data_IF_245123138303
#
_entry.id   IF_245123138303
#
_cell.length_a   1.000
_cell.length_b   1.000
_cell.length_c   1.000
_cell.angle_alpha   90.00
_cell.angle_beta   90.00
_cell.angle_gamma   90.00
#
_symmetry.space_group_name_H-M   'P 1'
#
loop_
_entity.id
_entity.type
_entity.pdbx_description
1 polymer ?
#
# COMPACT_ATOMS: atom_id res chain seq x y z
N UNK A 1 39.74 -1.08 5.40
CA UNK A 1 38.87 -1.18 4.10
C UNK A 1 37.51 -1.22 4.65
N UNK A 2 37.01 -0.15 4.54
CA UNK A 2 35.54 0.20 4.97
C UNK A 2 34.25 -0.66 3.78
N UNK A 3 33.84 -1.47 3.70
CA UNK A 3 32.48 -1.47 2.72
C UNK A 3 31.32 -0.66 3.22
N UNK A 4 31.45 0.35 2.29
CA UNK A 4 30.39 1.24 2.36
C UNK A 4 29.01 0.32 1.37
N UNK A 5 28.76 -0.29 1.78
CA UNK A 5 27.62 -1.11 1.70
C UNK A 5 27.01 0.33 1.01
N UNK A 6 26.70 0.23 -0.98
CA UNK A 6 26.02 1.21 -1.25
C UNK A 6 24.35 0.90 -0.74
N UNK A 7 23.94 1.61 0.25
CA UNK A 7 22.44 1.41 0.27
C UNK A 7 21.47 1.54 -1.54
N UNK A 8 21.45 0.60 -1.75
CA UNK A 8 21.03 0.39 -2.78
C UNK A 8 19.55 1.35 -2.90
N UNK A 9 19.61 2.65 -3.25
CA UNK A 9 17.92 3.08 -3.02
C UNK A 9 17.28 2.44 -3.28
N UNK A 10 15.84 2.68 -2.60
CA UNK A 10 14.74 1.59 -3.56
C UNK A 10 14.38 2.50 -4.83
N UNK A 11 14.11 1.33 -5.71
CA UNK A 11 13.59 2.07 -6.78
C UNK A 11 11.91 2.33 -6.71
N UNK A 12 11.88 3.33 -7.76
CA UNK A 12 10.45 3.38 -8.28
C UNK A 12 9.43 2.65 -9.24
N UNK A 13 8.75 2.29 -8.81
CA UNK A 13 7.92 1.04 -9.50
C UNK A 13 6.55 1.66 -9.89
N UNK A 14 6.36 1.93 -11.47
CA UNK A 14 4.80 1.98 -11.80
C UNK A 14 4.02 1.00 -11.33
N UNK A 15 3.04 1.19 -11.23
CA UNK A 15 1.71 0.02 -10.28
C UNK A 15 0.47 -0.08 -11.22
N UNK A 16 0.23 1.49 -11.85
CA UNK A 16 -0.58 1.47 -12.72
C UNK A 16 -1.30 2.98 -12.68
N UNK A 17 -2.84 3.44 -13.25
CA UNK A 17 -3.34 4.22 -13.01
C UNK A 17 -4.14 4.46 -11.81
N UNK A 18 -4.02 5.66 -11.68
CA UNK A 18 -5.34 6.38 -10.24
C UNK A 18 -6.57 6.18 -10.34
N UNK A 19 -7.39 5.55 -11.93
CA UNK A 19 -8.18 4.95 -12.73
C UNK A 19 -8.83 3.39 -11.81
N UNK A 20 -7.75 2.80 -12.19
CA UNK A 20 -7.68 1.50 -11.42
C UNK A 20 -7.62 0.91 -10.01
N UNK A 21 -7.63 2.14 -9.28
CA UNK A 21 -8.07 2.01 -7.84
C UNK A 21 -9.46 2.93 -7.64
N UNK A 22 -10.17 1.93 -7.20
CA UNK A 22 -11.78 2.67 -7.02
C UNK A 22 -11.31 3.33 -5.43
N UNK A 23 -12.26 4.27 -5.35
CA UNK A 23 -12.29 5.03 -3.95
C UNK A 23 -12.84 4.38 -3.12
N UNK A 24 -12.46 3.93 -2.01
CA UNK A 24 -13.04 3.21 -1.06
C UNK A 24 -13.34 4.22 -0.17
N UNK A 25 -14.40 4.90 -0.28
CA UNK A 25 -15.16 5.49 0.79
C UNK A 25 -16.32 4.58 2.13
N UNK A 26 -15.74 4.94 2.99
CA UNK A 26 -16.25 4.50 4.71
C UNK A 26 -17.77 4.59 4.27
N UNK A 27 -18.66 4.08 3.53
CA UNK A 27 -20.22 5.08 3.58
C UNK A 27 -20.91 4.43 5.04
N UNK A 28 -20.28 2.77 5.57
CA UNK A 28 -20.44 2.08 6.91
C UNK A 28 -19.05 1.79 7.53
N UNK A 29 -19.61 1.57 8.99
CA UNK A 29 -18.44 0.66 9.71
C UNK A 29 -18.01 -0.61 8.92
N UNK A 30 -16.44 -0.38 8.43
CA UNK A 30 -15.22 -1.38 7.85
C UNK A 30 -15.87 -1.88 6.98
N UNK A 31 -15.33 -0.98 5.63
CA UNK A 31 -15.39 -1.69 4.04
C UNK A 31 -14.35 -2.34 4.15
N UNK A 32 -14.67 -3.82 3.38
CA UNK A 32 -13.96 -4.60 2.95
C UNK A 32 -12.86 -4.12 2.20
N UNK A 33 -11.13 -4.33 2.27
CA UNK A 33 -10.43 -3.70 0.94
C UNK A 33 -9.98 -4.58 -0.39
N UNK A 34 -10.57 -5.34 -0.37
CA UNK A 34 -10.26 -6.46 -1.95
C UNK A 34 -10.78 -6.20 -2.82
N UNK A 35 -12.06 -5.79 -2.94
CA UNK A 35 -12.49 -5.45 -4.02
C UNK A 35 -12.21 -3.67 -5.13
N UNK A 36 -11.01 -3.09 -4.39
CA UNK A 36 -10.61 -2.12 -4.44
C UNK A 36 -9.23 -2.24 -4.33
N UNK A 37 -8.27 -2.92 -4.49
CA UNK A 37 -6.68 -3.06 -4.09
C UNK A 37 -6.40 -4.25 -4.99
N UNK A 38 -5.19 -3.96 -5.14
CA UNK A 38 -4.03 -4.46 -6.11
C UNK A 38 -2.91 -4.97 -5.24
N UNK A 39 -2.17 -6.27 -5.55
CA UNK A 39 -1.40 -6.19 -4.51
C UNK A 39 -0.14 -6.71 -5.78
N UNK A 40 1.27 -6.15 -5.57
CA UNK A 40 2.01 -6.63 -6.40
C UNK A 40 3.83 -6.74 -5.71
N UNK A 41 4.00 -7.73 -6.15
CA UNK A 41 5.71 -8.53 -6.05
C UNK A 41 6.37 -7.84 -6.19
N UNK A 42 7.15 -7.41 -5.74
CA UNK A 42 8.20 -5.93 -5.86
C UNK A 42 9.46 -6.97 -4.91
N UNK A 43 10.58 -7.61 -5.78
CA UNK A 43 11.78 -7.92 -4.96
C UNK A 43 12.25 -6.95 -4.28
N UNK A 44 13.34 -7.23 -2.88
CA UNK A 44 14.38 -6.07 -2.62
C UNK A 44 15.54 -6.31 -3.34
N UNK A 45 15.89 -7.06 -4.23
CA UNK A 45 16.59 -6.79 -5.41
C UNK A 45 16.79 -6.16 -6.58
N UNK A 46 15.29 -5.56 -6.79
CA UNK A 46 14.84 -4.82 -7.25
C UNK A 46 15.40 -5.64 -9.26
N UNK A 47 15.42 -6.80 -9.27
CA UNK A 47 15.73 -7.37 -10.36
C UNK A 47 14.25 -7.68 -10.74
N UNK A 48 13.80 -6.80 -11.82
CA UNK A 48 12.74 -7.01 -13.07
C UNK A 48 11.46 -5.83 -12.53
N UNK A 49 10.41 -5.91 -13.20
CA UNK A 49 9.41 -5.03 -13.12
C UNK A 49 8.48 -5.67 -11.84
N UNK A 50 7.41 -4.85 -11.38
CA UNK A 50 6.79 -5.08 -10.76
C UNK A 50 6.08 -6.23 -11.16
N UNK A 51 5.38 -7.28 -10.35
CA UNK A 51 4.45 -8.48 -11.16
C UNK A 51 3.16 -8.49 -10.22
N UNK A 52 2.21 -7.86 -10.50
CA UNK A 52 0.54 -8.08 -10.41
C UNK A 52 0.56 -9.64 -9.05
N UNK A 53 0.03 -9.84 -8.28
CA UNK A 53 0.05 -10.84 -6.99
C UNK A 53 -1.74 -10.95 -7.12
N UNK A 54 -1.60 -12.59 -7.06
CA UNK A 54 -3.00 -12.64 -6.97
C UNK A 54 -4.05 -12.73 -5.88
N UNK A 55 -4.73 -11.53 -5.29
CA UNK A 55 -5.13 -11.70 -4.07
C UNK A 55 -6.08 -13.10 -3.43
N UNK A 56 -6.86 -13.91 -4.31
CA UNK A 56 -7.32 -14.38 -4.12
C UNK A 56 -6.59 -15.55 -3.93
N UNK A 57 -5.68 -15.83 -4.52
CA UNK A 57 -4.48 -16.82 -3.56
C UNK A 57 -3.59 -16.38 -3.82
N UNK A 58 -3.35 -15.70 -2.18
CA UNK A 58 -2.12 -15.37 -2.16
C UNK A 58 -1.09 -16.18 -2.22
N UNK A 59 -0.17 -16.78 -2.33
CA UNK A 59 1.35 -17.46 -2.91
C UNK A 59 2.11 -16.70 -1.21
N UNK A 60 3.46 -16.10 -1.89
CA UNK A 60 3.99 -16.21 -0.72
C UNK A 60 4.37 -14.20 -0.63
N UNK A 61 3.55 -13.86 0.40
CA UNK A 61 3.53 -12.70 0.87
C UNK A 61 4.98 -11.85 0.91
N UNK A 62 5.73 -12.83 1.16
CA UNK A 62 7.19 -12.06 1.34
C UNK A 62 7.40 -10.83 -0.03
N UNK A 63 7.46 -9.63 0.44
CA UNK A 63 7.85 -8.84 -0.74
C UNK A 63 7.07 -8.35 -1.06
N UNK A 64 5.69 -8.74 -1.01
CA UNK A 64 4.48 -8.08 -1.80
C UNK A 64 3.87 -6.55 -1.19
N UNK A 65 3.46 -5.73 -2.03
CA UNK A 65 2.56 -4.25 -1.55
C UNK A 65 1.79 -4.77 -1.92
N UNK A 66 0.45 -3.93 -0.56
CA UNK A 66 -1.12 -4.07 -1.15
C UNK A 66 -0.73 -2.24 -1.94
N UNK A 67 -2.03 -2.11 -2.46
CA UNK A 67 -1.95 -0.54 -3.33
C UNK A 67 -3.73 -0.53 -3.13
N UNK A 68 -4.15 0.58 -2.46
CA UNK A 68 -5.50 0.93 -2.88
C UNK A 68 -5.80 2.37 -2.62
N UNK A 69 -7.22 2.88 -3.13
CA UNK A 69 -7.47 4.41 -2.88
C UNK A 69 -8.22 4.19 -1.75
N UNK A 70 -8.25 5.02 -0.60
CA UNK A 70 -9.07 5.51 0.33
C UNK A 70 -9.35 6.80 0.37
N UNK A 71 -10.29 7.33 0.95
CA UNK A 71 -10.80 9.03 0.93
C UNK A 71 -10.13 9.81 -0.11
N UNK A 72 -9.91 9.21 -1.47
CA UNK A 72 -9.26 9.98 -2.79
C UNK A 72 -7.67 9.85 -2.53
N UNK A 73 -7.17 9.48 -1.96
CA UNK A 73 -5.30 9.29 -1.53
C UNK A 73 -5.18 7.54 -1.66
N UNK A 74 -3.95 7.47 -2.65
CA UNK A 74 -3.82 6.24 -2.67
C UNK A 74 -2.90 5.81 -1.55
N UNK A 75 -2.95 4.61 -1.18
CA UNK A 75 -1.83 4.21 -0.18
C UNK A 75 -1.08 2.68 -0.52
N UNK A 76 0.30 2.57 0.04
CA UNK A 76 0.94 1.54 -0.17
C UNK A 76 1.81 0.91 1.24
N UNK A 77 1.34 -0.53 1.53
CA UNK A 77 1.58 -0.81 2.57
C UNK A 77 2.34 -2.62 2.27
N UNK A 78 3.03 -3.11 3.07
CA UNK A 78 3.15 -4.43 2.74
C UNK A 78 2.30 -5.36 3.12
N UNK A 79 1.78 -6.36 2.16
CA UNK A 79 0.51 -6.80 1.79
C UNK A 79 0.58 -7.79 3.37
N UNK A 80 1.75 -8.23 3.79
CA UNK A 80 2.10 -9.01 4.99
C UNK A 80 1.60 -8.36 6.41
N UNK A 81 0.34 -9.12 7.18
CA UNK A 81 0.61 -8.66 8.79
C UNK A 81 1.72 -8.73 9.39
N UNK A 82 2.23 -7.62 9.86
CA UNK A 82 3.52 -7.92 10.96
C UNK A 82 3.27 -8.77 12.19
N UNK A 83 1.91 -9.51 12.34
CA UNK A 83 1.64 -9.93 13.16
C UNK A 83 1.91 -11.87 13.25
N UNK A 84 1.50 -12.02 12.70
CA UNK A 84 1.36 -13.52 11.89
C UNK A 84 0.97 -13.64 10.37
N UNK A 85 1.64 -12.93 9.57
CA UNK A 85 1.73 -12.97 7.99
C UNK A 85 0.95 -13.07 7.32
N UNK A 86 -0.71 -12.67 8.12
CA UNK A 86 -2.04 -13.08 6.64
C UNK A 86 -1.98 -11.77 6.19
N UNK A 87 -2.64 -12.31 4.56
CA UNK A 87 -2.73 -11.56 3.84
C UNK A 87 -3.78 -10.16 4.05
N UNK A 88 -3.43 -8.78 3.99
CA UNK A 88 -4.05 -7.61 4.32
C UNK A 88 -5.20 -7.34 3.20
N UNK A 89 -5.04 -7.61 2.02
CA UNK A 89 -5.92 -8.03 0.85
C UNK A 89 -7.63 -8.33 1.65
N UNK A 90 -7.54 -9.02 2.48
CA UNK A 90 -8.38 -9.37 3.24
C UNK A 90 -9.23 -8.80 4.73
N UNK A 91 -8.78 -7.82 4.82
CA UNK A 91 -8.75 -6.71 5.99
C UNK A 91 -9.35 -5.84 5.65
N UNK A 92 -10.64 -4.47 6.35
CA UNK A 92 -11.08 -3.84 6.21
C UNK A 92 -10.68 -2.32 6.78
N UNK A 93 -10.76 -1.23 5.91
CA UNK A 93 -10.61 0.02 6.12
C UNK A 93 -11.44 0.56 7.33
N UNK A 94 -10.98 1.75 8.29
CA UNK A 94 -11.84 2.26 9.13
C UNK A 94 -11.43 3.57 9.31
N UNK A 95 -12.18 4.87 9.78
CA UNK A 95 -11.74 5.80 10.13
C UNK A 95 -11.02 6.01 11.82
N UNK A 96 -10.27 6.54 12.28
CA UNK A 96 -9.62 6.57 13.32
C UNK A 96 -10.04 7.99 13.53
N UNK A 97 -10.85 8.12 14.77
CA UNK A 97 -11.78 9.05 14.81
C UNK A 97 -11.87 9.89 16.32
N UNK A 98 -11.80 11.02 17.21
CA UNK A 98 -11.82 10.65 18.31
C UNK A 98 -13.29 12.69 18.35
N UNK A 99 -13.42 12.34 18.97
CA UNK A 99 -14.61 12.98 19.41
C UNK A 99 -14.96 13.57 17.77
N UNK A 100 -15.66 12.89 16.79
CA UNK A 100 -16.19 13.51 15.31
C UNK A 100 -15.40 13.78 14.20
N UNK A 101 -14.25 13.88 14.86
CA UNK A 101 -12.50 14.32 14.06
C UNK A 101 -11.97 13.68 14.01
N UNK A 102 -12.25 12.80 12.18
CA UNK A 102 -10.87 12.05 11.83
C UNK A 102 -9.85 12.50 12.08
N UNK A 103 -8.71 11.52 12.55
CA UNK A 103 -7.65 11.57 12.60
C UNK A 103 -6.96 11.03 11.78
N UNK A 104 -6.93 10.13 11.50
CA UNK A 104 -6.35 9.10 10.56
C UNK A 104 -7.25 8.16 10.03
N UNK A 105 -6.70 6.88 9.57
CA UNK A 105 -7.62 5.37 9.23
C UNK A 105 -6.75 4.08 9.57
N UNK A 106 -6.92 3.52 9.41
CA UNK A 106 -6.74 2.07 10.26
C UNK A 106 -7.22 1.30 8.87
N UNK A 107 -6.29 -0.06 9.00
CA UNK A 107 -6.87 -1.36 8.42
C UNK A 107 -7.04 -2.34 9.64
N UNK A 108 -7.53 -2.94 9.46
CA UNK A 108 -8.22 -4.27 10.63
C UNK A 108 -7.85 -5.49 10.24
N UNK A 109 -6.85 -6.52 10.35
CA UNK A 109 -6.31 -7.77 9.95
C UNK A 109 -7.34 -8.82 10.41
N UNK A 110 -8.14 -9.27 9.49
CA UNK A 110 -8.58 -10.02 10.13
C UNK A 110 -8.99 -11.59 11.18
N UNK A 111 -7.77 -11.90 10.82
CA UNK A 111 -7.20 -13.50 11.39
C UNK A 111 -7.60 -13.15 12.81
N UNK A 112 -6.50 -12.06 13.60
CA UNK A 112 -6.65 -11.84 15.34
C UNK A 112 -7.46 -10.02 15.52
N UNK A 113 -7.36 -9.79 14.86
CA UNK A 113 -8.21 -8.39 14.62
C UNK A 113 -7.16 -6.99 15.12
N UNK A 114 -5.63 -7.45 14.85
CA UNK A 114 -4.83 -6.40 14.96
C UNK A 114 -4.97 -5.06 13.77
N UNK A 115 -5.25 -4.07 14.21
CA UNK A 115 -5.26 -2.61 13.69
C UNK A 115 -4.54 -1.95 12.93
N UNK A 116 -3.99 -1.49 11.85
CA UNK A 116 -2.68 -0.66 12.02
C UNK A 116 -2.94 0.54 11.33
N UNK A 117 -2.59 2.23 11.44
CA UNK A 117 -2.62 3.04 11.19
C UNK A 117 -2.06 3.07 9.73
N UNK A 118 -2.91 3.83 8.72
CA UNK A 118 -2.21 3.42 7.24
C UNK A 118 -1.52 4.49 6.99
N UNK A 119 -0.69 5.40 7.71
CA UNK A 119 -0.45 6.38 7.69
C UNK A 119 0.98 7.11 8.46
N UNK A 120 1.34 6.08 9.65
CA UNK A 120 2.75 5.76 10.50
C UNK A 120 2.71 4.85 10.59
N UNK A 121 2.25 3.16 10.39
CA UNK A 121 2.07 2.13 10.33
C UNK A 121 2.12 1.38 11.94
N UNK A 122 1.35 2.83 12.54
CA UNK A 122 1.23 2.00 14.12
C UNK A 122 0.22 1.01 14.13
N UNK A 123 0.87 -0.10 15.30
CA UNK A 123 -0.66 -0.79 15.63
C UNK A 123 -0.92 -0.51 16.58
N UNK A 124 -2.88 -0.94 16.86
CA UNK A 124 -3.32 -0.24 17.88
C UNK A 124 -2.58 -0.78 19.41
N UNK A 125 -2.53 -2.05 19.15
CA UNK A 125 -1.64 -2.81 20.25
C UNK A 125 -0.43 -3.52 19.97
N UNK A 126 0.16 -3.99 21.30
CA UNK A 126 1.88 -4.43 21.22
C UNK A 126 3.06 -3.26 20.07
N UNK A 127 3.58 -4.51 19.78
CA UNK A 127 4.77 -3.53 19.41
C UNK A 127 5.03 -3.71 18.14
N UNK A 128 3.94 -3.59 17.02
CA UNK A 128 3.87 -4.30 16.12
C UNK A 128 3.67 -2.99 14.95
N UNK A 129 4.46 -2.96 14.02
CA UNK A 129 4.73 -1.92 13.10
C UNK A 129 4.43 -2.17 11.94
N UNK A 130 3.39 -1.97 11.04
CA UNK A 130 3.01 -2.36 9.43
C UNK A 130 4.02 -1.25 8.54
N UNK A 131 4.83 -1.91 7.94
CA UNK A 131 5.57 -0.80 6.78
C UNK A 131 4.66 -0.39 5.64
N UNK A 132 4.82 0.94 5.69
CA UNK A 132 4.83 1.86 4.56
C UNK A 132 5.37 2.15 3.35
N UNK A 133 4.65 2.12 2.45
CA UNK A 133 5.47 2.55 1.05
C UNK A 133 5.40 3.87 0.88
N UNK A 134 6.23 4.67 0.18
CA UNK A 134 6.38 5.60 -0.45
C UNK A 134 5.29 5.86 -1.36
N UNK A 135 4.39 6.54 -2.13
CA UNK A 135 3.74 6.57 -3.00
C UNK A 135 3.69 8.06 -3.73
N UNK A 136 3.88 7.92 -4.98
CA UNK A 136 3.95 9.55 -6.08
C UNK A 136 3.05 9.29 -7.25
N UNK A 137 2.35 10.28 -7.23
CA UNK A 137 1.94 10.38 -8.44
C UNK A 137 2.94 11.48 -9.38
N UNK A 138 2.02 10.77 -10.54
CA UNK A 138 2.94 11.40 -11.74
C UNK A 138 2.38 11.68 -13.27
N UNK A 139 1.99 12.89 -13.39
CA UNK A 139 2.05 13.15 -15.06
C UNK A 139 1.75 11.79 -16.13
N UNK A 140 1.08 11.28 -16.90
CA UNK A 140 1.86 10.89 -18.22
C UNK A 140 2.74 11.58 -18.85
N UNK A 141 3.41 10.66 -19.31
CA UNK A 141 4.68 11.82 -20.31
C UNK A 141 4.05 12.07 -21.38
N UNK A 142 3.66 12.96 -21.92
CA UNK A 142 3.08 13.55 -23.16
C UNK A 142 3.30 13.14 -24.84
N UNK A 143 3.24 11.90 -24.77
CA UNK A 143 3.83 11.31 -25.96
C UNK A 143 2.43 10.91 -27.08
N UNK A 144 1.38 10.62 -26.26
CA UNK A 144 0.11 10.25 -27.25
C UNK A 144 -0.83 11.38 -26.74
N UNK A 145 -1.25 12.36 -27.96
CA UNK A 145 -2.15 13.48 -27.82
C UNK A 145 -3.20 12.78 -28.39
N UNK A 146 -3.73 12.07 -27.68
CA UNK A 146 -4.97 11.31 -28.51
C UNK A 146 -5.61 10.42 -27.19
N UNK A 147 -6.33 11.42 -26.30
CA UNK A 147 -7.19 10.72 -25.33
C UNK A 147 -7.39 11.97 -24.14
N UNK A 148 -8.77 12.24 -23.46
CA UNK A 148 -8.99 12.94 -23.18
C UNK A 148 -8.69 12.57 -21.28
N UNK A 149 -7.59 11.95 -21.16
CA UNK A 149 -6.77 11.11 -19.70
C UNK A 149 -6.07 12.14 -18.86
N UNK A 150 -6.70 12.50 -18.21
CA UNK A 150 -6.29 13.60 -17.57
C UNK A 150 -5.61 12.16 -16.49
N UNK A 151 -5.55 11.24 -16.35
CA UNK A 151 -5.28 10.19 -15.09
C UNK A 151 -3.99 9.97 -15.06
N UNK A 152 -3.65 10.23 -13.55
CA UNK A 152 -1.57 10.03 -12.84
C UNK A 152 -1.35 9.06 -12.88
N UNK A 153 -0.57 8.33 -13.36
CA UNK A 153 0.65 7.23 -12.42
C UNK A 153 0.79 6.78 -11.59
N UNK A 154 0.50 5.69 -10.93
CA UNK A 154 0.90 5.34 -9.44
C UNK A 154 2.06 4.97 -9.73
N UNK A 155 3.05 5.38 -8.61
CA UNK A 155 4.24 4.77 -8.42
C UNK A 155 4.94 4.95 -7.19
N UNK A 156 5.43 3.36 -7.00
CA UNK A 156 5.14 3.32 -5.43
C UNK A 156 6.87 3.00 -5.15
N UNK A 157 7.81 3.12 -3.89
CA UNK A 157 8.89 2.74 -3.61
C UNK A 157 8.98 2.37 -2.10
N UNK A 158 10.16 1.45 -1.31
CA UNK A 158 10.17 0.46 -0.19
C UNK A 158 10.55 2.12 0.39
N UNK A 159 10.36 2.54 2.24
CA UNK A 159 10.73 3.33 2.45
C UNK A 159 11.64 3.40 2.72
N UNK A 160 13.30 4.35 2.90
CA UNK A 160 14.28 4.52 3.01
C UNK A 160 14.15 4.17 5.14
N UNK A 161 14.70 3.42 5.64
CA UNK A 161 15.26 3.92 6.96
C UNK A 161 15.91 4.92 7.05
N UNK A 162 15.77 6.13 7.29
CA UNK A 162 16.17 7.62 7.35
C UNK A 162 16.95 7.03 8.76
N UNK A 163 18.29 6.50 8.81
CA UNK A 163 19.08 6.31 10.44
C UNK A 163 19.22 7.20 11.39
#
# INVERSE_FOLDING_TARGET
MNPFVQRSQAAWHRVGLVSEFPDLQPDDESSPIAPSCKAFNIPKTNVGPPVEADIDLPGDLKEQVLIFRYKGKIHAIDHQCPHSSFPLSQGSLFDIEDFGITLSAGLTCPKHGWSFDIFSGQADRGNYKLKLWEVQLRDPRAKDKSADSTDQEVWVRRKQRIG
#
